data_IF_965476672424
#
_entry.id   IF_965476672424
#
_cell.length_a   1.000
_cell.length_b   1.000
_cell.length_c   1.000
_cell.angle_alpha   90.00
_cell.angle_beta   90.00
_cell.angle_gamma   90.00
#
_symmetry.space_group_name_H-M   'P 1'
#
loop_
_entity.id
_entity.type
_entity.pdbx_description
1 polymer ?
#
# COMPACT_ATOMS: atom_id res chain seq x y z
N UNK A 1 47.72 63.59 -86.08
CA UNK A 1 46.37 63.28 -87.60
C UNK A 1 45.92 61.98 -86.95
N UNK A 2 44.85 61.69 -86.31
CA UNK A 2 43.84 60.74 -86.36
C UNK A 2 42.66 60.41 -86.89
N UNK A 3 42.62 59.06 -87.54
CA UNK A 3 41.71 58.42 -88.21
C UNK A 3 41.39 56.46 -87.77
N UNK A 4 40.27 56.29 -87.69
CA UNK A 4 39.73 55.86 -87.66
C UNK A 4 38.50 54.45 -87.56
N UNK A 5 38.35 53.62 -86.68
CA UNK A 5 37.30 52.52 -87.16
C UNK A 5 37.22 52.29 -85.89
N UNK A 6 36.38 51.38 -84.78
CA UNK A 6 34.99 51.17 -84.86
C UNK A 6 35.47 49.55 -85.29
N UNK A 7 34.18 48.70 -84.90
CA UNK A 7 33.62 48.55 -83.75
C UNK A 7 33.37 46.37 -83.94
N UNK A 8 33.59 46.21 -83.45
CA UNK A 8 32.93 44.47 -82.86
C UNK A 8 32.11 44.15 -81.81
N UNK A 9 30.98 43.70 -81.74
CA UNK A 9 29.86 43.53 -80.93
C UNK A 9 29.90 42.27 -80.71
N UNK A 10 29.26 42.06 -79.22
CA UNK A 10 28.17 40.07 -79.15
C UNK A 10 28.57 39.01 -79.36
N UNK A 11 28.09 37.99 -78.50
CA UNK A 11 27.13 37.65 -77.84
C UNK A 11 27.51 36.86 -76.62
N UNK A 12 26.80 36.65 -75.68
CA UNK A 12 26.68 35.62 -74.54
C UNK A 12 25.56 34.24 -74.96
N UNK A 13 25.68 33.27 -73.94
CA UNK A 13 24.24 32.12 -74.29
C UNK A 13 25.08 31.09 -74.99
N UNK A 14 25.26 29.93 -74.15
CA UNK A 14 24.59 29.67 -72.91
C UNK A 14 24.99 27.81 -72.37
N UNK A 15 25.55 27.70 -71.36
CA UNK A 15 25.01 26.35 -70.65
C UNK A 15 24.75 26.34 -69.49
N UNK A 16 23.34 25.92 -69.37
CA UNK A 16 22.81 25.26 -67.73
C UNK A 16 23.37 23.81 -67.03
N UNK A 17 24.19 24.47 -66.14
CA UNK A 17 24.10 22.74 -65.37
C UNK A 17 23.51 23.02 -63.78
N UNK A 18 22.21 23.37 -63.91
CA UNK A 18 21.34 22.93 -62.53
C UNK A 18 22.13 22.16 -61.74
N UNK A 19 22.66 22.85 -60.26
CA UNK A 19 23.04 22.44 -59.10
C UNK A 19 21.92 21.61 -58.39
N UNK A 20 22.19 20.78 -58.19
CA UNK A 20 21.32 19.06 -57.54
C UNK A 20 21.81 19.62 -56.12
N UNK A 21 20.56 20.07 -55.69
CA UNK A 21 20.45 20.26 -53.74
C UNK A 21 20.85 18.88 -53.87
N UNK A 22 21.74 18.42 -53.07
CA UNK A 22 21.67 17.06 -52.21
C UNK A 22 21.16 17.19 -51.05
N UNK A 23 19.46 17.42 -51.37
CA UNK A 23 19.17 17.29 -49.43
C UNK A 23 19.74 15.85 -48.99
N UNK A 24 20.01 16.07 -47.26
CA UNK A 24 20.48 14.93 -46.98
C UNK A 24 19.73 14.09 -46.66
N UNK A 25 19.64 12.53 -47.71
CA UNK A 25 18.78 12.17 -47.17
C UNK A 25 18.87 11.05 -45.76
N UNK A 26 17.85 11.70 -45.04
CA UNK A 26 17.88 11.45 -43.59
C UNK A 26 17.59 9.60 -44.01
N UNK A 27 18.60 8.66 -42.76
CA UNK A 27 18.75 7.48 -42.75
C UNK A 27 17.61 7.11 -42.68
N UNK A 28 16.57 6.79 -43.11
CA UNK A 28 15.52 5.95 -42.65
C UNK A 28 15.57 4.60 -42.23
N UNK A 29 16.21 4.30 -41.63
CA UNK A 29 16.54 2.98 -41.80
C UNK A 29 15.53 1.75 -42.09
N UNK A 30 15.66 1.24 -42.92
CA UNK A 30 14.87 0.77 -44.04
C UNK A 30 13.64 -0.51 -43.68
N UNK A 31 12.52 0.21 -43.13
CA UNK A 31 11.86 -0.88 -43.10
C UNK A 31 11.60 -2.32 -43.79
N UNK A 32 11.80 -3.56 -43.45
CA UNK A 32 12.35 -4.46 -43.79
C UNK A 32 11.13 -4.96 -44.98
N UNK A 33 9.55 -4.44 -45.26
CA UNK A 33 9.20 -4.16 -45.64
C UNK A 33 8.62 -2.95 -46.06
N UNK A 34 7.58 -2.67 -47.59
CA UNK A 34 6.69 -1.32 -47.92
C UNK A 34 5.48 -1.07 -47.18
N UNK A 35 4.90 -0.08 -46.77
CA UNK A 35 3.63 -0.01 -46.42
C UNK A 35 2.77 -0.10 -47.52
N UNK A 36 2.25 -0.81 -47.75
CA UNK A 36 1.19 -1.19 -48.91
C UNK A 36 -0.40 -1.03 -48.87
N UNK A 37 -0.84 -1.43 -47.50
CA UNK A 37 -2.08 -1.76 -46.62
C UNK A 37 -2.51 -0.42 -46.07
N UNK A 38 -3.70 -0.02 -46.97
CA UNK A 38 -4.55 1.08 -46.03
C UNK A 38 -4.69 1.07 -44.42
N UNK A 39 -4.62 -0.41 -43.56
CA UNK A 39 -4.57 -0.15 -42.35
C UNK A 39 -3.68 0.29 -41.42
N UNK A 40 -2.59 0.56 -42.19
CA UNK A 40 -1.56 1.66 -41.46
C UNK A 40 -2.29 2.93 -40.68
N UNK A 41 -3.06 3.74 -41.93
CA UNK A 41 -3.80 4.72 -41.25
C UNK A 41 -4.41 4.54 -40.67
N UNK A 42 -5.29 3.70 -40.27
CA UNK A 42 -6.45 3.37 -39.17
C UNK A 42 -5.44 2.95 -37.74
N UNK A 43 -4.71 2.18 -38.01
CA UNK A 43 -3.85 1.60 -36.80
C UNK A 43 -2.89 2.93 -36.01
N UNK A 44 -2.26 3.81 -36.95
CA UNK A 44 -1.53 5.01 -37.17
C UNK A 44 -2.16 6.10 -36.26
N UNK A 45 -3.71 5.90 -36.41
CA UNK A 45 -4.62 7.13 -35.76
C UNK A 45 -4.78 6.83 -34.62
N UNK A 46 -4.81 5.82 -33.99
CA UNK A 46 -5.43 5.32 -32.74
C UNK A 46 -4.80 6.64 -31.54
N UNK A 47 -5.48 6.82 -30.37
CA UNK A 47 -5.25 7.70 -29.64
C UNK A 47 -3.85 7.63 -28.88
N UNK A 48 -3.75 6.12 -28.24
CA UNK A 48 -2.22 5.85 -28.06
C UNK A 48 -1.29 6.88 -28.45
N UNK A 49 -1.14 6.42 -29.96
CA UNK A 49 0.36 6.59 -30.44
C UNK A 49 0.10 8.59 -30.50
N UNK A 50 -0.83 9.08 -30.57
CA UNK A 50 -0.74 10.36 -30.07
C UNK A 50 -0.11 10.63 -29.31
N UNK A 51 -0.54 9.77 -27.50
CA UNK A 51 -0.05 10.26 -26.36
C UNK A 51 1.79 9.90 -26.54
N UNK A 52 2.12 8.48 -26.70
CA UNK A 52 3.07 7.78 -26.93
C UNK A 52 3.69 7.65 -28.38
N UNK A 53 4.01 8.76 -29.00
CA UNK A 53 4.62 8.32 -30.49
C UNK A 53 5.65 7.49 -30.43
N UNK A 54 5.65 6.24 -31.51
CA UNK A 54 6.14 5.11 -31.88
C UNK A 54 6.59 5.34 -33.31
N UNK A 55 7.86 4.83 -33.22
CA UNK A 55 8.68 4.98 -34.82
C UNK A 55 9.49 3.54 -34.81
N UNK A 56 8.90 1.90 -34.64
CA UNK A 56 9.65 0.96 -34.17
C UNK A 56 10.27 0.72 -35.54
N UNK A 57 11.54 0.06 -35.55
CA UNK A 57 12.40 -0.69 -36.47
C UNK A 57 11.92 -1.57 -37.33
N UNK A 58 11.18 -2.73 -36.24
CA UNK A 58 10.62 -3.66 -37.17
C UNK A 58 11.86 -5.01 -37.38
N UNK A 59 13.28 -4.81 -37.39
CA UNK A 59 14.19 -5.38 -37.88
C UNK A 59 13.96 -6.95 -37.95
N UNK A 60 13.56 -7.35 -36.49
CA UNK A 60 13.22 -8.98 -36.25
C UNK A 60 12.67 -9.07 -37.33
N UNK A 61 11.71 -8.94 -38.49
CA UNK A 61 10.64 -9.52 -39.23
C UNK A 61 11.18 -9.69 -40.18
N UNK A 62 12.76 -9.73 -40.56
CA UNK A 62 13.82 -9.95 -41.32
C UNK A 62 13.26 -11.24 -41.73
N UNK A 63 13.12 -12.09 -40.31
CA UNK A 63 13.30 -13.46 -40.46
C UNK A 63 12.25 -14.33 -41.32
N UNK A 64 11.27 -13.22 -41.36
CA UNK A 64 9.97 -13.95 -42.18
C UNK A 64 10.08 -13.35 -43.18
N UNK A 65 9.31 -14.45 -44.30
CA UNK A 65 9.01 -14.13 -45.57
C UNK A 65 8.16 -12.75 -46.06
N UNK A 66 8.92 -12.13 -46.52
CA UNK A 66 8.68 -10.66 -47.25
C UNK A 66 6.70 -10.55 -46.94
N UNK A 67 5.96 -11.31 -47.64
CA UNK A 67 4.44 -11.29 -47.98
C UNK A 67 3.88 -11.02 -46.40
N UNK A 68 4.39 -11.74 -45.32
CA UNK A 68 4.22 -11.68 -44.11
C UNK A 68 4.20 -10.19 -43.18
N UNK A 69 5.69 -9.90 -43.25
CA UNK A 69 6.50 -8.52 -42.73
C UNK A 69 5.32 -7.63 -41.97
N UNK A 70 4.59 -7.19 -43.27
CA UNK A 70 3.79 -5.31 -43.27
C UNK A 70 2.69 -6.20 -42.10
N UNK A 71 2.05 -7.48 -42.43
CA UNK A 71 0.80 -7.91 -41.86
C UNK A 71 1.12 -8.57 -40.24
N UNK A 72 2.35 -8.30 -39.73
CA UNK A 72 2.71 -9.04 -38.45
C UNK A 72 3.36 -7.35 -37.84
N UNK A 73 4.18 -6.40 -38.69
CA UNK A 73 4.45 -5.17 -37.86
C UNK A 73 2.97 -4.28 -37.79
N UNK A 74 2.07 -4.51 -38.66
CA UNK A 74 0.77 -4.06 -38.25
C UNK A 74 0.12 -4.83 -36.93
N UNK A 75 0.51 -5.51 -36.58
CA UNK A 75 -0.32 -6.86 -35.51
C UNK A 75 0.30 -6.26 -34.11
N UNK A 76 2.10 -5.95 -34.50
CA UNK A 76 2.58 -5.69 -33.52
C UNK A 76 2.18 -4.20 -32.86
N UNK A 77 1.80 -3.35 -33.95
CA UNK A 77 1.44 -1.72 -33.95
C UNK A 77 0.18 -2.00 -32.83
N UNK A 78 -0.92 -2.79 -33.23
CA UNK A 78 -1.91 -3.37 -32.36
C UNK A 78 -1.98 -3.69 -31.15
N UNK A 79 -0.99 -4.85 -31.03
CA UNK A 79 -0.84 -5.12 -29.70
C UNK A 79 -0.11 -3.73 -28.49
N UNK A 80 0.74 -3.03 -29.27
CA UNK A 80 1.22 -2.13 -28.60
C UNK A 80 0.29 -1.44 -27.62
N UNK A 81 -0.77 -1.05 -28.81
CA UNK A 81 -2.10 0.17 -28.67
C UNK A 81 -2.72 -0.65 -27.41
N UNK A 82 -3.02 -1.65 -27.62
CA UNK A 82 -3.87 -2.55 -26.94
C UNK A 82 -3.38 -2.92 -25.27
N UNK A 83 -2.23 -2.93 -24.95
CA UNK A 83 -1.22 -3.34 -23.66
C UNK A 83 -1.10 -1.56 -23.66
N UNK A 84 -0.35 -0.94 -24.30
CA UNK A 84 -0.62 0.14 -23.16
C UNK A 84 -2.23 0.56 -22.40
N UNK A 85 -3.19 0.64 -23.24
CA UNK A 85 -4.44 0.78 -22.94
C UNK A 85 -5.05 0.27 -21.78
N UNK A 86 -4.43 -1.67 -21.97
CA UNK A 86 -4.64 -1.83 -20.93
C UNK A 86 -3.90 -1.68 -19.62
N UNK A 87 -2.81 -1.55 -19.45
CA UNK A 87 -1.27 -1.43 -18.54
C UNK A 87 -2.33 -0.05 -17.96
N UNK A 88 -2.70 1.05 -18.59
CA UNK A 88 -3.24 2.18 -18.02
C UNK A 88 -4.33 2.04 -17.42
N UNK A 89 -5.55 1.14 -17.78
CA UNK A 89 -7.01 0.61 -17.51
C UNK A 89 -6.51 -0.11 -16.11
N UNK A 90 -5.52 -0.79 -16.09
CA UNK A 90 -5.16 -1.64 -14.71
C UNK A 90 -5.01 -0.97 -13.48
N UNK A 91 -5.83 -1.55 -12.43
CA UNK A 91 -5.82 -1.00 -10.70
C UNK A 91 -5.52 -1.57 -9.63
N UNK A 92 -5.24 -1.28 -8.94
CA UNK A 92 -3.93 -1.72 -7.59
C UNK A 92 -4.80 -3.30 -7.47
N UNK A 93 -6.23 -3.28 -7.25
CA UNK A 93 -7.07 -4.42 -6.38
C UNK A 93 -7.43 -5.58 -7.71
N UNK A 94 -6.59 -5.21 -8.92
CA UNK A 94 -6.34 -5.98 -10.09
C UNK A 94 -5.86 -7.26 -9.88
N UNK A 95 -5.88 -8.35 -10.84
CA UNK A 95 -5.21 -9.93 -10.44
C UNK A 95 -3.54 -9.46 -11.02
N UNK A 96 -3.07 -10.07 -10.30
CA UNK A 96 -1.23 -9.96 -10.68
C UNK A 96 -1.14 -10.39 -11.95
N UNK A 97 -1.86 -11.34 -12.42
CA UNK A 97 -1.57 -11.73 -13.68
C UNK A 97 -1.42 -10.85 -15.30
N UNK A 98 -2.80 -10.32 -14.66
CA UNK A 98 -2.89 -8.98 -15.73
C UNK A 98 -1.49 -8.16 -15.89
N UNK A 99 -1.01 -7.51 -14.97
CA UNK A 99 -0.07 -6.99 -15.02
C UNK A 99 1.29 -7.97 -15.56
N UNK A 100 1.17 -9.18 -15.46
CA UNK A 100 2.38 -9.71 -15.69
C UNK A 100 2.22 -10.31 -17.52
N UNK A 101 1.62 -9.85 -17.79
CA UNK A 101 0.73 -10.40 -19.36
C UNK A 101 0.97 -9.11 -19.88
N UNK A 102 0.82 -7.98 -19.41
CA UNK A 102 1.23 -6.67 -20.22
C UNK A 102 2.78 -6.45 -19.91
N UNK A 103 3.90 -6.73 -19.09
CA UNK A 103 4.55 -6.72 -18.92
C UNK A 103 5.59 -7.60 -19.75
N UNK A 104 5.12 -9.17 -19.91
CA UNK A 104 5.62 -9.83 -21.40
C UNK A 104 5.32 -9.29 -22.54
N UNK A 105 4.08 -9.34 -22.75
CA UNK A 105 3.92 -8.14 -24.01
C UNK A 105 4.72 -7.35 -24.48
N UNK A 106 4.95 -5.94 -23.40
CA UNK A 106 5.87 -5.26 -23.69
C UNK A 106 7.32 -5.79 -24.01
N UNK A 107 7.77 -6.74 -23.64
CA UNK A 107 9.23 -7.50 -23.49
C UNK A 107 8.99 -8.18 -24.83
N UNK A 108 7.98 -8.19 -25.50
CA UNK A 108 8.27 -9.17 -26.98
C UNK A 108 8.13 -8.01 -27.42
N UNK A 109 7.72 -6.58 -27.29
CA UNK A 109 7.81 -5.90 -28.34
C UNK A 109 8.85 -5.08 -28.87
N UNK A 110 9.57 -4.81 -27.32
CA UNK A 110 10.82 -4.06 -27.21
C UNK A 110 11.89 -4.59 -28.42
N UNK A 111 12.09 -5.51 -28.84
CA UNK A 111 12.83 -5.65 -30.09
C UNK A 111 12.79 -5.33 -31.34
N UNK A 112 11.41 -5.38 -31.69
CA UNK A 112 10.87 -4.42 -32.98
C UNK A 112 11.25 -3.04 -32.49
N UNK A 113 11.43 -2.58 -32.20
CA UNK A 113 11.89 -0.79 -31.79
C UNK A 113 11.27 -0.29 -31.01
N UNK A 114 9.82 -0.79 -30.03
CA UNK A 114 9.06 -0.39 -29.32
C UNK A 114 9.24 0.24 -27.85
N UNK A 115 8.89 1.99 -27.98
CA UNK A 115 9.50 2.30 -26.80
C UNK A 115 8.71 1.91 -25.44
N UNK A 116 8.98 1.26 -24.72
CA UNK A 116 8.04 0.48 -23.69
C UNK A 116 8.35 1.00 -22.24
N UNK A 117 9.59 1.56 -22.50
CA UNK A 117 10.15 1.64 -20.98
C UNK A 117 8.75 2.47 -19.80
N UNK A 118 8.69 3.65 -20.19
CA UNK A 118 7.45 4.57 -19.05
C UNK A 118 6.03 3.43 -18.87
N UNK A 119 5.88 2.38 -19.62
CA UNK A 119 4.52 1.88 -19.27
C UNK A 119 5.14 0.52 -18.36
N UNK A 120 6.35 -0.02 -18.94
CA UNK A 120 6.88 -0.69 -17.79
C UNK A 120 7.42 -0.55 -16.79
N UNK A 121 7.94 0.41 -16.35
CA UNK A 121 7.84 1.50 -15.07
C UNK A 121 6.66 1.41 -14.17
N UNK A 122 5.55 2.08 -15.07
CA UNK A 122 4.48 2.15 -14.28
C UNK A 122 4.11 0.32 -14.13
N UNK A 123 3.87 -0.38 -14.89
CA UNK A 123 3.55 -1.34 -13.95
C UNK A 123 4.13 -2.02 -12.85
N UNK A 124 5.56 -2.16 -13.04
CA UNK A 124 6.43 -2.23 -11.67
C UNK A 124 5.84 -1.61 -10.67
N UNK A 125 6.20 -0.35 -10.63
CA UNK A 125 5.91 0.13 -9.85
C UNK A 125 4.38 -0.03 -8.92
N UNK A 126 3.43 -0.27 -9.76
CA UNK A 126 1.86 -0.73 -9.54
C UNK A 126 2.18 -2.31 -8.75
N UNK A 127 3.04 -3.02 -9.07
CA UNK A 127 2.97 -4.25 -8.63
C UNK A 127 3.72 -4.21 -6.97
N UNK A 128 4.96 -3.22 -7.18
CA UNK A 128 5.50 -2.49 -5.79
C UNK A 128 4.10 -2.39 -4.99
N UNK A 129 3.53 -1.53 -5.10
CA UNK A 129 2.46 -1.16 -4.32
C UNK A 129 1.97 -2.06 -3.87
N UNK A 130 0.93 -3.18 -4.95
CA UNK A 130 0.42 -4.08 -4.77
C UNK A 130 1.37 -4.84 -2.94
N UNK A 131 2.41 -5.08 -3.79
CA UNK A 131 3.44 -6.09 -2.20
C UNK A 131 3.35 -5.48 -1.31
N UNK A 132 3.56 -3.92 -0.99
CA UNK A 132 3.25 -3.21 0.30
C UNK A 132 2.49 -3.36 1.02
N UNK A 133 0.92 -3.58 -0.03
CA UNK A 133 -0.61 -3.14 0.83
C UNK A 133 -0.35 -4.86 1.38
N UNK A 134 0.13 -5.86 0.61
CA UNK A 134 -0.33 -7.22 0.89
C UNK A 134 0.58 -7.44 2.66
N UNK A 135 1.76 -6.85 2.46
CA UNK A 135 2.86 -6.75 3.78
C UNK A 135 1.56 -6.03 4.62
N UNK A 136 1.31 -4.76 4.80
CA UNK A 136 0.65 -4.02 5.38
C UNK A 136 -0.82 -4.64 5.69
N UNK A 137 -1.26 -5.42 5.11
CA UNK A 137 -2.98 -6.01 5.22
C UNK A 137 -2.15 -7.36 6.20
N UNK A 138 -1.17 -7.91 6.41
CA UNK A 138 -0.78 -9.21 7.04
C UNK A 138 -0.65 -8.69 8.48
N UNK A 139 0.09 -7.38 8.73
CA UNK A 139 0.72 -6.44 9.58
C UNK A 139 -0.75 -6.09 10.36
N UNK A 140 -1.97 -5.37 9.73
CA UNK A 140 -2.87 -5.04 10.34
C UNK A 140 -4.02 -6.51 10.94
N UNK A 141 -4.11 -7.48 9.68
CA UNK A 141 -4.65 -8.78 10.58
C UNK A 141 -3.10 -9.08 12.11
N UNK A 142 -2.59 -8.64 11.89
CA UNK A 142 -1.85 -9.57 13.06
C UNK A 142 -2.23 -8.65 14.42
N UNK A 143 -1.79 -7.75 14.05
CA UNK A 143 -2.58 -6.36 15.00
C UNK A 143 -3.52 -6.45 15.72
N UNK A 144 -4.30 -6.56 14.80
CA UNK A 144 -6.61 -6.09 15.48
C UNK A 144 -6.40 -7.86 16.07
N UNK A 145 -6.05 -8.84 15.94
CA UNK A 145 -5.91 -10.41 16.38
C UNK A 145 -5.60 -9.92 17.91
N UNK A 146 -3.93 -9.29 17.94
CA UNK A 146 -3.62 -9.43 19.54
C UNK A 146 -4.66 -8.44 20.24
N UNK A 147 -4.99 -7.36 19.89
CA UNK A 147 -6.09 -6.58 20.09
C UNK A 147 -6.63 -7.14 20.75
N UNK A 148 -7.62 -8.14 20.26
CA UNK A 148 -9.04 -8.78 20.41
C UNK A 148 -8.84 -9.96 21.73
N UNK A 149 -7.46 -10.59 21.46
CA UNK A 149 -6.98 -11.22 22.27
C UNK A 149 -6.73 -10.28 24.06
N UNK A 150 -5.78 -9.37 23.67
CA UNK A 150 -5.74 -8.89 24.52
C UNK A 150 -7.12 -8.69 25.28
N UNK A 151 -7.95 -8.05 24.50
CA UNK A 151 -9.71 -7.12 24.82
C UNK A 151 -10.31 -8.29 25.78
N UNK A 152 -10.15 -9.45 25.50
CA UNK A 152 -10.53 -10.69 26.05
C UNK A 152 -10.28 -11.14 27.73
N UNK A 153 -8.37 -11.63 27.64
CA UNK A 153 -8.10 -11.19 28.67
C UNK A 153 -8.40 -10.34 29.80
N UNK A 154 -8.77 -9.28 29.25
CA UNK A 154 -8.82 -8.18 30.14
C UNK A 154 -10.42 -8.05 30.98
N UNK A 155 -11.40 -8.71 30.18
CA UNK A 155 -12.55 -8.66 30.46
C UNK A 155 -12.65 -9.93 31.70
N UNK A 156 -11.79 -11.02 31.58
CA UNK A 156 -11.48 -11.97 32.44
C UNK A 156 -10.81 -11.49 33.89
N UNK A 157 -10.47 -10.53 33.33
CA UNK A 157 -9.16 -9.56 34.67
C UNK A 157 -10.61 -8.76 35.45
N UNK A 158 -10.97 -7.79 34.74
CA UNK A 158 -12.23 -7.32 35.60
C UNK A 158 -13.35 -8.39 35.64
N UNK A 159 -13.62 -9.22 35.60
CA UNK A 159 -14.53 -10.32 36.31
C UNK A 159 -13.71 -11.07 37.50
N UNK A 160 -12.72 -11.03 37.62
CA UNK A 160 -11.61 -11.70 38.65
C UNK A 160 -11.57 -10.30 40.05
N UNK A 161 -11.98 -8.91 39.52
CA UNK A 161 -11.70 -7.91 39.99
C UNK A 161 -13.16 -7.93 40.91
N UNK A 162 -14.19 -7.78 40.05
CA UNK A 162 -15.50 -8.03 40.69
C UNK A 162 -15.57 -9.17 41.80
N UNK A 163 -15.26 -9.70 41.40
CA UNK A 163 -14.94 -11.25 42.61
C UNK A 163 -14.43 -11.24 43.84
N UNK A 164 -13.32 -10.34 43.32
CA UNK A 164 -12.94 -9.89 44.95
C UNK A 164 -13.11 -8.47 45.32
N UNK A 165 -13.62 -7.84 44.67
CA UNK A 165 -14.29 -7.21 45.71
C UNK A 165 -15.50 -6.99 46.33
N UNK A 166 -16.18 -8.29 45.85
CA UNK A 166 -17.62 -8.46 46.54
C UNK A 166 -16.79 -9.76 47.69
N UNK A 167 -15.74 -10.25 47.45
CA UNK A 167 -15.13 -10.96 48.74
C UNK A 167 -14.79 -10.08 49.88
N UNK A 168 -13.98 -8.88 49.57
CA UNK A 168 -12.99 -7.71 50.53
C UNK A 168 -14.78 -7.42 51.06
N UNK A 169 -15.92 -7.00 50.44
CA UNK A 169 -16.71 -6.42 51.12
C UNK A 169 -17.53 -7.27 52.31
N UNK A 170 -17.59 -8.92 52.10
CA UNK A 170 -18.41 -9.60 52.73
C UNK A 170 -17.54 -9.58 54.56
N UNK A 171 -16.03 -9.47 54.09
CA UNK A 171 -15.04 -10.02 54.97
C UNK A 171 -15.01 -8.35 56.34
N UNK A 172 -15.07 -7.31 55.69
CA UNK A 172 -15.59 -6.33 55.96
C UNK A 172 -16.77 -6.14 56.82
N UNK A 173 -17.92 -6.40 56.49
CA UNK A 173 -19.44 -6.73 57.26
C UNK A 173 -18.99 -7.61 58.43
N UNK A 174 -18.03 -8.78 58.12
CA UNK A 174 -18.17 -10.04 59.10
C UNK A 174 -17.15 -9.11 60.58
N UNK A 175 -16.12 -8.18 59.74
CA UNK A 175 -15.19 -7.48 60.51
C UNK A 175 -15.88 -6.89 61.79
N UNK A 176 -16.81 -6.07 61.07
CA UNK A 176 -17.98 -5.32 61.60
C UNK A 176 -18.77 -5.87 63.14
N UNK A 177 -19.18 -7.34 61.91
CA UNK A 177 -20.17 -7.73 63.27
C UNK A 177 -19.24 -8.45 64.37
N UNK A 178 -17.60 -9.18 64.33
CA UNK A 178 -17.24 -9.30 65.31
C UNK A 178 -17.00 -8.16 66.02
N UNK A 179 -16.59 -7.21 65.61
CA UNK A 179 -16.48 -5.96 66.77
C UNK A 179 -17.16 -5.65 67.77
N UNK A 180 -18.74 -5.35 66.75
CA UNK A 180 -19.52 -5.26 67.76
C UNK A 180 -19.87 -5.92 68.73
N UNK A 181 -20.02 -7.32 68.46
CA UNK A 181 -20.30 -8.43 69.30
C UNK A 181 -19.02 -8.20 70.90
N UNK A 182 -17.46 -8.23 70.11
CA UNK A 182 -16.59 -7.99 70.98
C UNK A 182 -16.79 -6.60 71.89
N UNK A 183 -17.69 -5.28 71.37
CA UNK A 183 -17.81 -4.24 72.39
C UNK A 183 -18.67 -4.66 73.70
N UNK A 184 -20.04 -5.52 73.45
CA UNK A 184 -20.83 -5.36 73.91
C UNK A 184 -20.26 -6.82 74.67
N UNK A 185 -19.57 -7.52 74.54
CA UNK A 185 -18.66 -8.79 75.57
C UNK A 185 -18.07 -8.21 76.49
N UNK A 186 -17.22 -6.82 75.95
CA UNK A 186 -16.17 -6.36 76.77
C UNK A 186 -16.66 -5.43 77.75
N UNK A 187 -18.23 -4.84 77.41
CA UNK A 187 -19.20 -4.29 77.79
C UNK A 187 -19.49 -5.03 79.55
N UNK A 188 -20.30 -6.21 78.95
CA UNK A 188 -20.59 -6.98 80.05
C UNK A 188 -19.47 -7.53 81.01
N UNK A 189 -18.07 -8.01 80.89
CA UNK A 189 -17.03 -7.94 81.30
C UNK A 189 -16.63 -7.17 82.55
N UNK A 190 -17.19 -5.71 81.94
CA UNK A 190 -16.90 -4.24 82.45
C UNK A 190 -17.98 -4.44 83.74
N UNK A 191 -19.23 -4.48 83.33
CA UNK A 191 -20.35 -4.76 84.51
C UNK A 191 -20.27 -5.90 85.62
N UNK A 192 -19.90 -7.19 85.30
CA UNK A 192 -19.17 -8.32 86.31
C UNK A 192 -18.54 -8.03 87.12
N UNK A 193 -17.14 -7.26 86.48
CA UNK A 193 -16.55 -6.51 87.52
C UNK A 193 -16.81 -6.02 88.85
N UNK A 194 -17.17 -4.77 88.36
CA UNK A 194 -18.01 -4.24 89.20
C UNK A 194 -18.91 -4.75 89.91
N UNK A 195 -19.76 -5.43 89.28
CA UNK A 195 -20.80 -6.56 90.64
C UNK A 195 -19.94 -7.31 91.59
N UNK A 196 -18.92 -7.92 91.18
CA UNK A 196 -17.72 -8.35 91.62
C UNK A 196 -17.22 -7.79 92.83
N UNK A 197 -16.79 -6.27 92.47
CA UNK A 197 -16.12 -5.55 93.69
C UNK A 197 -17.04 -5.35 94.40
N UNK A 198 -17.95 -4.88 94.05
CA UNK A 198 -19.50 -4.75 95.17
C UNK A 198 -19.96 -5.23 95.94
N UNK A 199 -20.06 -7.15 95.57
CA UNK A 199 -19.86 -7.97 96.25
C UNK A 199 -18.91 -8.60 97.45
N UNK A 200 -17.51 -8.12 97.24
CA UNK A 200 -16.23 -8.36 97.66
C UNK A 200 -16.04 -6.69 98.88
N UNK A 201 -16.79 -5.91 98.67
CA UNK A 201 -16.76 -4.60 99.32
C UNK A 201 -18.18 -5.55 100.59
N UNK A 202 -18.63 -6.08 100.43
CA UNK A 202 -19.93 -6.12 101.19
C UNK A 202 -19.25 -7.48 102.24
N UNK A 203 -18.84 -8.27 101.44
CA UNK A 203 -18.32 -9.44 102.22
C UNK A 203 -17.02 -8.95 103.43
N UNK A 204 -16.19 -8.27 103.12
CA UNK A 204 -15.62 -7.52 104.16
C UNK A 204 -15.99 -6.66 105.20
N UNK A 205 -16.77 -5.36 104.76
CA UNK A 205 -17.80 -5.28 105.63
C UNK A 205 -18.48 -6.06 106.60
N UNK A 206 -19.32 -7.73 106.15
CA UNK A 206 -19.28 -8.49 107.53
C UNK A 206 -18.87 -9.00 108.16
N UNK A 207 -17.27 -9.22 108.03
CA UNK A 207 -16.24 -10.06 108.62
C UNK A 207 -15.76 -8.96 109.40
N UNK A 208 -15.54 -7.41 108.89
CA UNK A 208 -15.24 -6.70 110.20
C UNK A 208 -16.24 -6.27 111.15
N UNK A 209 -17.71 -6.21 111.01
CA UNK A 209 -18.68 -6.56 111.97
C UNK A 209 -18.61 -7.34 112.72
N UNK A 210 -18.18 -8.27 112.22
CA UNK A 210 -18.23 -10.08 113.02
C UNK A 210 -16.76 -9.81 113.84
N UNK A 211 -15.19 -9.57 113.81
CA UNK A 211 -14.72 -9.31 114.49
C UNK A 211 -14.51 -8.29 115.83
N UNK A 212 -15.90 -7.21 115.46
CA UNK A 212 -15.66 -5.98 116.30
C UNK A 212 -16.98 -6.72 117.20
N UNK A 213 -17.51 -7.91 116.98
CA UNK A 213 -18.80 -7.98 118.14
C UNK A 213 -18.34 -9.75 119.23
N UNK A 214 -16.59 -9.56 118.97
CA UNK A 214 -16.53 -10.74 119.54
C UNK A 214 -15.31 -10.08 120.44
#
# INVERSE_FOLDING_TARGET
MASRGEAETRTETENSTEMIIVTPRGESESLPFVKSSPAWKAVQSMQVFQKFPQNPHFLPLTEYRKSFREGMAIGHMVTFANVVEEAFRLKITDPVHSFMTCLEALQDLEPHGFHVNATKARLTKMLSVIEQLQKLHNEHVEVEGRISELTSENDEIVEEIVKLNEKIRNLQDELACAASKKENKDSEITALRESLAAISASIQSIELDFEDAT
#
